data_IF_550524448152
#
_entry.id   IF_550524448152
#
_cell.length_a   1.000
_cell.length_b   1.000
_cell.length_c   1.000
_cell.angle_alpha   90.00
_cell.angle_beta   90.00
_cell.angle_gamma   90.00
#
_symmetry.space_group_name_H-M   'P 1'
#
loop_
_entity.id
_entity.type
_entity.pdbx_description
1 polymer ?
#
# COMPACT_ATOMS: atom_id res chain seq x y z
N UNK A 1 31.24 0.72 7.13
CA UNK A 1 30.51 0.38 5.98
C UNK A 1 30.13 1.48 5.11
N UNK A 2 30.27 0.59 3.61
CA UNK A 2 29.17 1.56 2.79
C UNK A 2 27.69 1.55 2.83
N UNK A 3 27.80 2.86 3.17
CA UNK A 3 26.06 3.50 3.47
C UNK A 3 25.50 2.33 2.59
N UNK A 4 24.67 1.37 2.15
CA UNK A 4 23.32 0.83 1.41
C UNK A 4 22.62 1.04 0.73
N UNK A 5 22.87 1.49 -0.17
CA UNK A 5 21.77 2.29 -1.61
C UNK A 5 20.63 2.04 -1.51
N UNK A 6 19.76 2.81 -0.30
CA UNK A 6 17.89 2.43 -0.22
C UNK A 6 17.47 2.79 -1.39
N UNK A 7 16.90 1.90 -1.77
CA UNK A 7 15.93 2.55 -2.92
C UNK A 7 14.46 2.60 -2.79
N UNK A 8 13.55 3.51 -3.05
CA UNK A 8 12.44 4.27 -2.21
C UNK A 8 10.91 3.89 -4.00
N UNK A 9 10.09 3.31 -3.53
CA UNK A 9 9.13 3.96 -4.54
C UNK A 9 8.06 4.32 -4.12
N UNK A 10 7.98 5.90 -3.99
CA UNK A 10 6.93 6.89 -3.87
C UNK A 10 5.50 7.14 -4.48
N UNK A 11 4.13 7.18 -3.40
CA UNK A 11 3.13 7.67 -4.34
C UNK A 11 2.80 9.38 -4.84
N UNK A 12 2.59 9.06 -5.77
CA UNK A 12 1.57 10.58 -5.75
C UNK A 12 0.84 10.73 -5.76
N UNK A 13 0.38 11.57 -4.95
CA UNK A 13 -0.89 11.91 -3.98
C UNK A 13 -1.81 12.95 -4.90
N UNK A 14 -1.62 13.44 -5.70
CA UNK A 14 -2.74 14.34 -6.29
C UNK A 14 -2.20 15.81 -6.49
N UNK A 15 -1.10 15.90 -5.56
CA UNK A 15 -0.75 17.69 -5.36
C UNK A 15 -0.32 18.19 -6.61
N UNK A 16 0.07 19.47 -6.81
CA UNK A 16 0.93 20.10 -7.73
C UNK A 16 1.83 19.16 -8.22
N UNK A 17 1.56 19.30 -9.71
CA UNK A 17 2.55 17.93 -10.32
C UNK A 17 3.86 18.33 -10.60
N UNK A 18 4.20 20.09 -10.44
CA UNK A 18 5.01 20.66 -10.92
C UNK A 18 6.15 20.42 -9.57
N UNK A 19 5.68 21.25 -8.72
CA UNK A 19 6.03 20.71 -6.98
C UNK A 19 6.55 19.80 -6.77
N UNK A 20 5.56 18.76 -6.99
CA UNK A 20 6.21 17.56 -7.30
C UNK A 20 7.29 17.04 -7.90
N UNK A 21 7.06 16.68 -8.87
CA UNK A 21 8.25 16.36 -9.44
C UNK A 21 9.53 17.13 -9.07
N UNK A 22 9.66 18.47 -8.21
CA UNK A 22 10.83 19.10 -8.01
C UNK A 22 11.56 18.32 -6.88
N UNK A 23 10.25 18.14 -6.31
CA UNK A 23 10.76 17.37 -4.69
C UNK A 23 11.64 15.84 -5.06
N UNK A 24 10.66 15.03 -5.63
CA UNK A 24 11.09 13.81 -6.76
C UNK A 24 12.73 14.26 -7.15
N UNK A 25 13.10 14.94 -7.84
CA UNK A 25 14.43 15.55 -8.42
C UNK A 25 15.29 15.82 -7.34
N UNK A 26 15.05 16.43 -6.17
CA UNK A 26 16.00 16.42 -4.86
C UNK A 26 16.52 14.79 -4.28
N UNK A 27 15.18 13.85 -4.76
CA UNK A 27 15.69 12.66 -4.06
C UNK A 27 16.33 11.82 -5.12
N UNK A 28 16.69 11.74 -6.21
CA UNK A 28 16.41 10.73 -7.45
C UNK A 28 17.69 9.71 -6.89
N UNK A 29 18.52 9.89 -6.21
CA UNK A 29 19.67 9.12 -5.98
C UNK A 29 19.15 7.89 -5.40
N UNK A 30 17.91 8.04 -4.15
CA UNK A 30 17.35 7.17 -3.60
C UNK A 30 16.02 6.68 -4.07
N UNK A 31 15.68 7.43 -5.43
CA UNK A 31 13.97 6.94 -5.96
C UNK A 31 14.22 6.34 -6.72
N UNK A 32 13.85 4.98 -6.54
CA UNK A 32 13.45 3.93 -7.64
C UNK A 32 12.33 4.24 -8.79
N UNK A 33 11.28 4.55 -8.19
CA UNK A 33 9.72 4.75 -9.19
C UNK A 33 8.54 5.58 -8.36
N UNK A 34 8.36 6.57 -9.47
CA UNK A 34 6.85 6.99 -8.65
C UNK A 34 5.60 6.31 -8.95
N UNK A 35 5.05 6.12 -8.25
CA UNK A 35 3.64 5.38 -8.58
C UNK A 35 2.28 6.24 -8.58
N UNK A 36 1.97 6.00 -10.11
CA UNK A 36 0.75 7.42 -10.23
C UNK A 36 -0.89 6.63 -10.73
N UNK A 37 -1.74 6.93 -9.86
CA UNK A 37 -3.06 6.38 -10.64
C UNK A 37 -2.90 6.95 -12.46
N UNK A 38 -3.58 5.67 -12.51
CA UNK A 38 -3.71 5.74 -14.36
C UNK A 38 -4.86 6.50 -14.26
N UNK A 39 -4.84 7.38 -15.09
CA UNK A 39 -6.29 8.45 -15.48
C UNK A 39 -6.79 7.34 -16.73
N UNK A 40 -7.33 6.71 -15.99
CA UNK A 40 -8.31 5.91 -17.32
C UNK A 40 -10.00 6.61 -17.32
N UNK A 41 -10.62 6.70 -18.18
CA UNK A 41 -11.75 7.35 -17.89
C UNK A 41 -12.66 6.14 -17.30
N UNK A 42 -13.59 7.14 -16.61
CA UNK A 42 -14.52 6.49 -15.90
C UNK A 42 -15.78 4.96 -16.86
N UNK A 43 -15.55 5.78 -17.94
CA UNK A 43 -16.65 5.15 -19.18
C UNK A 43 -15.70 3.79 -19.66
N UNK A 44 -14.43 3.83 -19.82
CA UNK A 44 -13.56 2.89 -19.76
C UNK A 44 -13.92 1.67 -18.27
N UNK A 45 -13.31 1.96 -17.71
CA UNK A 45 -13.63 1.02 -16.38
C UNK A 45 -14.80 0.58 -16.54
N UNK A 46 -16.07 1.18 -16.37
CA UNK A 46 -17.16 1.04 -15.92
C UNK A 46 -18.05 0.22 -17.39
N UNK A 47 -17.57 0.50 -18.59
CA UNK A 47 -18.30 -0.17 -19.60
C UNK A 47 -17.69 -2.27 -19.40
N UNK A 48 -16.66 -2.40 -19.07
CA UNK A 48 -15.91 -3.15 -18.71
C UNK A 48 -16.20 -4.14 -17.77
N UNK A 49 -15.89 -3.46 -16.59
CA UNK A 49 -16.92 -4.01 -15.38
C UNK A 49 -17.86 -4.23 -14.57
N UNK A 50 -18.48 -5.27 -14.54
CA UNK A 50 -19.53 -5.37 -14.46
C UNK A 50 -19.47 -4.89 -12.51
N UNK A 51 -20.33 -3.84 -12.23
CA UNK A 51 -20.36 -3.72 -10.59
C UNK A 51 -21.79 -4.51 -10.26
N UNK A 52 -21.84 -5.61 -10.04
CA UNK A 52 -23.00 -6.30 -9.19
C UNK A 52 -23.47 -6.48 -8.26
N UNK A 53 -23.79 -5.01 -8.22
CA UNK A 53 -24.76 -4.49 -6.44
C UNK A 53 -25.92 -3.59 -6.77
N UNK A 54 -27.03 -4.48 -7.04
CA UNK A 54 -28.29 -3.98 -7.17
C UNK A 54 -28.08 -2.26 -6.07
N UNK A 55 -28.20 -1.14 -6.97
CA UNK A 55 -28.61 0.08 -6.86
C UNK A 55 -29.03 0.80 -5.34
N UNK A 56 -28.53 0.79 -4.20
CA UNK A 56 -28.80 1.18 -3.09
C UNK A 56 -27.45 1.91 -2.41
N UNK A 57 -26.45 1.54 -3.12
CA UNK A 57 -24.95 2.10 -2.86
C UNK A 57 -24.60 3.03 -3.76
N UNK A 58 -25.24 3.47 -4.87
CA UNK A 58 -24.75 4.28 -6.13
C UNK A 58 -24.95 5.83 -5.30
N UNK A 59 -25.50 6.14 -4.54
CA UNK A 59 -26.32 7.29 -3.77
C UNK A 59 -24.58 8.12 -3.09
N UNK A 60 -24.05 7.33 -2.20
CA UNK A 60 -22.95 7.76 -0.99
C UNK A 60 -21.80 8.15 -2.13
N UNK A 61 -21.64 7.87 -3.29
CA UNK A 61 -20.69 8.30 -4.12
C UNK A 61 -21.08 9.33 -4.94
N UNK A 62 -21.73 9.86 -5.17
CA UNK A 62 -22.73 11.28 -6.10
C UNK A 62 -22.66 12.50 -5.01
N UNK A 63 -21.86 12.52 -3.74
CA UNK A 63 -21.85 13.59 -3.50
C UNK A 63 -20.69 14.66 -4.60
N UNK A 64 -21.31 16.05 -5.04
CA UNK A 64 -21.04 16.23 -6.17
C UNK A 64 -19.50 17.01 -5.42
N UNK A 65 -18.63 17.52 -4.03
CA UNK A 65 -17.47 17.38 -3.91
C UNK A 65 -16.75 16.16 -3.89
N UNK A 66 -17.06 15.01 -3.83
CA UNK A 66 -16.38 13.90 -4.45
C UNK A 66 -15.79 13.79 -5.86
N UNK A 67 -17.05 13.91 -6.70
CA UNK A 67 -16.47 13.84 -7.97
C UNK A 67 -15.94 15.02 -8.56
N UNK A 68 -15.77 16.24 -7.58
CA UNK A 68 -14.73 17.21 -8.42
C UNK A 68 -13.81 17.05 -7.48
N UNK A 69 -12.89 16.32 -6.68
CA UNK A 69 -12.22 16.31 -5.99
C UNK A 69 -11.21 15.21 -6.89
N UNK A 70 -12.12 14.20 -7.49
CA UNK A 70 -11.42 12.84 -8.58
C UNK A 70 -11.37 13.22 -9.71
N UNK A 71 -12.14 13.99 -9.96
CA UNK A 71 -11.47 14.72 -11.52
C UNK A 71 -10.50 15.43 -11.29
N UNK A 72 -10.24 16.38 -10.03
CA UNK A 72 -8.81 17.23 -9.90
C UNK A 72 -7.67 16.32 -10.01
N UNK A 73 -8.13 15.57 -9.12
CA UNK A 73 -6.86 14.39 -8.78
C UNK A 73 -6.33 13.59 -9.70
N UNK A 74 -7.75 12.86 -10.84
CA UNK A 74 -6.96 12.59 -11.81
C UNK A 74 -6.56 13.36 -13.20
N UNK A 75 -7.30 14.98 -13.22
CA UNK A 75 -6.21 15.80 -14.27
C UNK A 75 -4.42 15.91 -13.66
N UNK A 76 -4.65 16.10 -12.02
CA UNK A 76 -2.97 16.25 -11.93
C UNK A 76 -2.10 15.03 -12.25
N UNK A 77 -2.91 13.34 -11.93
CA UNK A 77 -2.54 12.56 -12.54
C UNK A 77 -1.73 12.66 -13.76
N UNK A 78 -2.88 12.89 -14.75
CA UNK A 78 -2.43 12.89 -16.52
C UNK A 78 -1.41 13.99 -16.43
N UNK A 79 -1.53 15.81 -15.94
CA UNK A 79 -0.77 16.47 -15.84
C UNK A 79 1.15 15.83 -15.65
N UNK A 80 1.27 14.93 -14.41
CA UNK A 80 2.17 14.14 -13.56
C UNK A 80 2.62 13.51 -14.84
N UNK A 81 2.31 12.64 -15.03
CA UNK A 81 2.54 11.06 -16.12
C UNK A 81 3.45 12.29 -17.49
N UNK A 82 2.90 13.22 -18.06
CA UNK A 82 3.14 13.91 -19.06
C UNK A 82 4.22 14.77 -18.72
N UNK A 83 4.62 15.39 -17.78
CA UNK A 83 5.75 16.34 -17.51
C UNK A 83 7.22 15.58 -17.02
N UNK A 84 6.83 14.20 -15.92
CA UNK A 84 7.71 13.67 -15.25
C UNK A 84 8.53 12.74 -16.40
N UNK A 85 8.09 12.37 -17.77
CA UNK A 85 8.62 11.34 -18.61
C UNK A 85 9.84 12.17 -19.00
N UNK A 86 10.95 10.98 -18.69
CA UNK A 86 12.25 10.99 -18.83
C UNK A 86 12.85 11.76 -17.83
N UNK A 87 12.36 11.89 -16.41
CA UNK A 87 13.33 12.80 -15.42
C UNK A 87 12.52 11.72 -14.09
N UNK A 88 11.57 10.70 -13.88
CA UNK A 88 11.31 9.74 -13.24
C UNK A 88 10.74 8.69 -13.90
N UNK A 89 10.71 7.40 -13.52
CA UNK A 89 9.95 6.65 -13.24
C UNK A 89 8.86 6.44 -13.09
N UNK A 90 7.98 6.16 -14.02
CA UNK A 90 6.44 5.94 -13.42
C UNK A 90 5.58 4.73 -13.90
N UNK A 91 5.33 4.11 -12.74
CA UNK A 91 4.59 2.82 -12.59
C UNK A 91 3.15 2.92 -11.96
N UNK A 92 2.31 2.59 -12.94
CA UNK A 92 0.86 3.01 -12.91
C UNK A 92 0.59 1.82 -11.75
N UNK A 93 -0.75 1.83 -10.61
CA UNK A 93 -0.77 0.83 -9.94
C UNK A 93 -1.98 0.81 -10.89
N UNK A 94 -2.32 -0.39 -10.92
CA UNK A 94 -3.84 -1.36 -11.85
C UNK A 94 -4.16 -2.60 -10.73
N UNK A 95 -4.44 -1.75 -9.61
CA UNK A 95 -3.59 -3.30 -8.39
C UNK A 95 -5.57 -3.65 -7.80
N UNK A 96 -6.44 -3.51 -8.35
CA UNK A 96 -7.70 -3.85 -7.72
C UNK A 96 -7.58 -5.66 -7.97
N UNK A 97 -7.72 -6.12 -6.96
CA UNK A 97 -7.33 -7.22 -6.48
C UNK A 97 -8.38 -8.47 -7.34
N UNK A 98 -9.39 -8.09 -8.29
CA UNK A 98 -10.16 -8.76 -8.76
C UNK A 98 -11.01 -7.89 -9.70
N UNK A 99 -11.33 -7.99 -10.70
CA UNK A 99 -12.05 -7.06 -11.94
C UNK A 99 -13.23 -8.26 -12.10
N UNK A 100 -14.57 -7.98 -12.07
CA UNK A 100 -15.83 -8.58 -12.74
C UNK A 100 -16.02 -7.94 -14.48
N UNK A 101 -15.67 -9.37 -15.11
CA UNK A 101 -16.00 -8.93 -16.73
C UNK A 101 -17.33 -9.72 -17.32
N UNK A 102 -18.34 -8.92 -18.16
CA UNK A 102 -18.93 -9.80 -18.61
C UNK A 102 -18.81 -10.70 -19.68
N UNK A 103 -17.47 -10.58 -20.38
CA UNK A 103 -17.11 -11.75 -20.97
C UNK A 103 -16.20 -11.74 -21.48
N UNK A 104 -14.98 -12.52 -21.54
CA UNK A 104 -13.67 -12.83 -22.26
C UNK A 104 -13.18 -11.56 -23.13
N UNK A 105 -14.25 -11.11 -24.17
CA UNK A 105 -14.08 -9.92 -24.68
C UNK A 105 -13.43 -8.82 -24.04
N UNK A 106 -14.95 -8.36 -23.01
CA UNK A 106 -14.59 -7.10 -22.34
C UNK A 106 -12.89 -7.44 -21.53
N UNK A 107 -13.02 -8.61 -21.37
CA UNK A 107 -11.21 -9.03 -20.47
C UNK A 107 -10.28 -8.16 -21.70
N UNK A 108 -10.40 -8.86 -22.55
CA UNK A 108 -8.93 -8.63 -23.42
C UNK A 108 -9.37 -6.86 -23.80
N UNK A 109 -10.57 -6.58 -24.01
CA UNK A 109 -10.79 -4.76 -24.47
C UNK A 109 -10.50 -3.88 -23.31
N UNK A 110 -10.33 -4.54 -22.18
CA UNK A 110 -9.44 -3.84 -21.07
C UNK A 110 -8.35 -3.48 -20.98
N UNK A 111 -7.85 -5.28 -21.02
CA UNK A 111 -5.95 -4.94 -21.63
C UNK A 111 -5.67 -4.43 -22.76
N UNK A 112 -6.06 -4.41 -23.37
CA UNK A 112 -6.32 -3.20 -24.99
C UNK A 112 -6.24 -1.72 -24.53
N UNK A 113 -6.62 -1.36 -23.77
CA UNK A 113 -7.04 -0.61 -23.06
C UNK A 113 -5.85 0.37 -22.21
N UNK A 114 -5.73 -0.74 -21.12
CA UNK A 114 -4.54 -0.41 -20.55
C UNK A 114 -3.03 -0.42 -21.60
N UNK A 115 -2.96 -1.17 -22.15
CA UNK A 115 -1.55 -1.19 -23.07
C UNK A 115 -2.06 0.26 -23.98
N UNK A 116 -2.93 0.69 -24.65
CA UNK A 116 -3.02 2.24 -24.88
C UNK A 116 -2.34 3.00 -24.50
N UNK A 117 -3.01 3.27 -22.83
CA UNK A 117 -2.91 3.92 -22.16
C UNK A 117 -1.49 3.95 -21.69
N UNK A 118 -0.68 2.70 -21.70
CA UNK A 118 0.80 2.54 -21.30
C UNK A 118 1.13 3.16 -22.35
N UNK A 119 1.07 2.97 -23.71
CA UNK A 119 1.94 3.46 -24.39
C UNK A 119 1.87 4.83 -24.66
N UNK A 120 0.37 5.38 -24.23
CA UNK A 120 0.36 7.17 -24.88
C UNK A 120 0.89 7.43 -24.04
N UNK A 121 0.96 7.28 -22.67
CA UNK A 121 1.95 8.05 -21.16
C UNK A 121 3.23 7.26 -21.43
N UNK A 122 3.71 6.79 -22.42
CA UNK A 122 5.25 6.18 -22.42
C UNK A 122 5.71 5.49 -20.94
N UNK A 123 4.83 4.68 -20.34
CA UNK A 123 4.55 4.52 -18.74
C UNK A 123 6.25 3.05 -18.67
N UNK A 124 6.90 3.50 -17.54
CA UNK A 124 8.14 2.09 -17.50
C UNK A 124 7.52 1.04 -16.99
N UNK A 125 6.26 1.10 -16.27
CA UNK A 125 5.91 -0.18 -15.86
C UNK A 125 4.18 -0.29 -15.02
N UNK A 126 3.91 -0.93 -14.64
CA UNK A 126 2.58 -1.34 -13.95
C UNK A 126 2.62 -2.06 -12.71
N UNK A 127 1.63 -1.78 -11.88
CA UNK A 127 1.23 -2.86 -10.73
C UNK A 127 -0.20 -3.60 -10.85
N UNK A 128 0.26 -4.39 -10.68
CA UNK A 128 -1.02 -5.51 -11.04
C UNK A 128 -1.11 -6.72 -9.81
N UNK A 129 -2.55 -6.88 -9.47
CA UNK A 129 -3.35 -7.86 -8.65
C UNK A 129 -3.96 -9.00 -9.44
N UNK A 130 -4.87 -8.60 -10.54
CA UNK A 130 -5.26 -9.56 -11.12
C UNK A 130 -4.75 -10.34 -12.52
N UNK A 131 -4.48 -11.55 -12.12
CA UNK A 131 -3.37 -12.67 -13.13
C UNK A 131 -3.66 -12.47 -14.54
N UNK A 132 -5.48 -12.51 -14.40
CA UNK A 132 -5.89 -12.39 -15.91
C UNK A 132 -5.40 -11.33 -16.37
N UNK A 133 -5.74 -10.17 -15.97
CA UNK A 133 -4.96 -8.63 -16.71
C UNK A 133 -4.32 -8.90 -17.33
N UNK A 134 -2.37 -9.18 -16.03
CA UNK A 134 -1.50 -9.56 -16.21
C UNK A 134 -0.93 -10.21 -17.44
N UNK A 135 -1.28 -11.59 -17.77
CA UNK A 135 -1.27 -12.17 -18.81
C UNK A 135 -1.61 -11.69 -20.14
N UNK A 136 -2.77 -11.46 -20.48
CA UNK A 136 -3.39 -10.65 -21.27
C UNK A 136 -1.98 -9.25 -21.66
N UNK A 137 -1.82 -8.22 -20.30
CA UNK A 137 -1.15 -7.27 -20.80
C UNK A 137 0.20 -7.24 -21.26
N UNK A 138 0.96 -8.63 -20.71
CA UNK A 138 2.04 -9.05 -20.53
C UNK A 138 2.11 -9.43 -22.69
N UNK A 139 1.09 -10.50 -23.01
CA UNK A 139 1.22 -10.79 -24.66
C UNK A 139 0.93 -9.44 -25.29
N UNK A 140 0.80 -8.40 -24.83
CA UNK A 140 0.48 -7.67 -25.80
C UNK A 140 1.50 -6.47 -25.30
N UNK A 141 2.46 -6.24 -24.42
CA UNK A 141 3.72 -5.23 -24.54
C UNK A 141 4.74 -5.43 -23.65
N UNK A 142 5.52 -7.00 -23.99
CA UNK A 142 6.51 -7.68 -23.67
C UNK A 142 7.66 -6.68 -22.77
N UNK A 143 7.61 -5.36 -23.15
CA UNK A 143 8.51 -4.85 -22.94
C UNK A 143 8.21 -3.59 -21.34
N UNK A 144 6.90 -3.85 -21.04
CA UNK A 144 6.55 -2.84 -19.95
C UNK A 144 6.80 -3.57 -18.81
N UNK A 145 7.23 -3.40 -18.00
CA UNK A 145 7.78 -3.90 -16.79
C UNK A 145 6.44 -4.28 -16.00
N UNK A 146 6.57 -5.12 -15.44
CA UNK A 146 5.43 -5.64 -14.87
C UNK A 146 5.64 -5.86 -12.79
N UNK A 147 5.20 -5.31 -12.57
CA UNK A 147 5.48 -5.54 -10.90
C UNK A 147 4.25 -6.04 -10.42
N UNK A 148 4.35 -7.37 -9.23
CA UNK A 148 3.24 -7.78 -8.60
C UNK A 148 2.61 -6.67 -7.68
N UNK A 149 1.26 -6.36 -7.25
CA UNK A 149 1.13 -6.07 -5.72
C UNK A 149 0.64 -7.03 -4.99
N UNK A 150 1.39 -6.62 -3.83
CA UNK A 150 0.79 -7.11 -2.34
C UNK A 150 -0.28 -7.52 -2.31
N UNK A 151 -1.33 -7.06 -2.98
CA UNK A 151 -2.78 -7.71 -3.00
C UNK A 151 -2.71 -8.98 -4.29
N UNK A 152 -1.90 -9.19 -4.96
CA UNK A 152 -1.78 -10.58 -5.73
C UNK A 152 -1.55 -11.46 -4.93
N UNK A 153 -1.47 -11.63 -3.87
CA UNK A 153 -1.08 -12.62 -2.21
C UNK A 153 0.03 -13.73 -2.55
N UNK A 154 0.86 -13.54 -3.06
CA UNK A 154 1.95 -14.23 -3.41
C UNK A 154 2.83 -14.56 -2.26
N UNK A 155 2.32 -15.86 -1.53
CA UNK A 155 3.19 -16.60 -0.23
C UNK A 155 3.89 -17.37 -0.30
N UNK A 156 4.75 -17.98 -1.64
CA UNK A 156 5.40 -18.84 -1.86
C UNK A 156 6.26 -18.84 -3.31
N UNK A 157 7.35 -19.33 -3.26
CA UNK A 157 8.09 -19.81 -4.68
C UNK A 157 7.82 -19.71 -5.71
N UNK A 158 6.83 -20.77 -5.63
CA UNK A 158 5.97 -21.71 -7.01
C UNK A 158 4.54 -20.48 -7.53
N UNK A 159 4.40 -19.44 -6.86
CA UNK A 159 3.16 -18.78 -7.06
C UNK A 159 4.09 -17.47 -7.68
N UNK A 160 5.05 -17.02 -7.18
CA UNK A 160 5.97 -16.08 -7.75
C UNK A 160 6.60 -16.51 -9.11
N UNK A 161 7.14 -17.64 -9.28
CA UNK A 161 7.68 -18.54 -10.71
C UNK A 161 6.41 -18.14 -11.76
N UNK A 162 4.91 -18.66 -10.88
CA UNK A 162 4.23 -18.60 -12.58
C UNK A 162 3.78 -17.11 -12.85
N UNK A 163 3.94 -16.19 -11.84
CA UNK A 163 3.51 -14.63 -12.56
C UNK A 163 5.18 -14.30 -13.28
N UNK A 164 5.80 -14.77 -12.68
CA UNK A 164 7.81 -14.43 -13.67
C UNK A 164 7.49 -15.42 -15.48
N UNK A 165 7.10 -16.57 -14.98
CA UNK A 165 6.70 -17.18 -16.84
C UNK A 165 5.73 -16.82 -17.63
N UNK A 166 4.23 -16.41 -16.88
CA UNK A 166 3.14 -16.10 -17.81
C UNK A 166 2.99 -14.53 -17.82
N UNK A 167 3.18 -13.45 -16.95
CA UNK A 167 2.90 -12.69 -16.95
C UNK A 167 4.36 -11.59 -17.11
N UNK A 168 5.32 -12.31 -17.54
CA UNK A 168 6.70 -11.30 -16.98
C UNK A 168 6.80 -10.51 -16.03
N UNK A 169 6.57 -11.09 -14.86
CA UNK A 169 6.66 -10.40 -13.48
C UNK A 169 8.21 -10.28 -13.53
N UNK A 170 9.09 -8.74 -13.27
CA UNK A 170 9.91 -8.54 -12.78
C UNK A 170 10.10 -8.30 -11.36
N UNK A 171 9.17 -7.16 -10.44
CA UNK A 171 9.28 -6.94 -9.41
C UNK A 171 7.97 -7.32 -8.53
N UNK A 172 8.67 -8.12 -7.49
CA UNK A 172 7.57 -8.87 -6.84
C UNK A 172 7.32 -8.02 -4.95
N UNK A 173 5.67 -7.65 -4.87
CA UNK A 173 5.44 -6.99 -3.88
C UNK A 173 4.84 -8.24 -2.65
N UNK A 174 5.19 -9.14 -2.31
CA UNK A 174 4.52 -9.84 -1.22
C UNK A 174 3.93 -10.09 -0.53
N UNK A 175 2.90 -10.39 -0.05
CA UNK A 175 2.07 -9.91 0.75
C UNK A 175 2.46 -8.70 2.58
N UNK A 176 1.37 -8.09 2.90
CA UNK A 176 1.58 -7.72 4.12
C UNK A 176 2.06 -8.21 5.27
N UNK A 177 1.77 -9.37 5.26
CA UNK A 177 2.34 -10.20 6.21
C UNK A 177 3.38 -10.95 6.34
N UNK A 178 3.75 -11.17 5.48
CA UNK A 178 5.20 -11.94 5.59
C UNK A 178 6.50 -10.30 5.69
N UNK A 179 6.16 -9.24 5.54
CA UNK A 179 6.81 -8.11 6.15
C UNK A 179 7.75 -8.09 7.24
N UNK A 180 6.70 -8.97 8.21
CA UNK A 180 7.31 -9.49 9.68
C UNK A 180 8.13 -10.97 9.91
N UNK A 181 8.63 -11.42 8.74
CA UNK A 181 8.89 -13.10 8.26
C UNK A 181 10.22 -12.41 7.62
N UNK A 182 11.44 -12.50 8.48
CA UNK A 182 12.57 -12.12 7.37
C UNK A 182 12.83 -13.18 6.94
N UNK A 183 13.15 -14.33 7.35
CA UNK A 183 13.53 -15.46 6.84
C UNK A 183 12.94 -15.63 5.59
N UNK A 184 11.67 -15.50 5.76
CA UNK A 184 10.76 -15.50 4.16
C UNK A 184 11.19 -14.51 3.07
N UNK A 185 11.10 -13.29 3.25
CA UNK A 185 11.87 -12.72 2.42
C UNK A 185 12.82 -13.33 2.14
N UNK A 186 14.08 -13.41 2.95
CA UNK A 186 15.08 -13.85 2.18
C UNK A 186 15.32 -14.97 1.44
N UNK A 187 14.70 -16.29 1.56
CA UNK A 187 13.87 -17.00 1.28
C UNK A 187 13.58 -16.70 -0.38
N UNK A 188 13.09 -15.63 -0.27
CA UNK A 188 12.51 -15.46 -1.69
C UNK A 188 13.14 -14.36 -2.54
N UNK A 189 14.20 -13.49 -1.86
CA UNK A 189 15.58 -12.82 -2.59
C UNK A 189 16.21 -13.89 -3.14
N UNK A 190 16.50 -15.04 -1.87
CA UNK A 190 17.95 -16.21 -2.41
C UNK A 190 17.48 -16.94 -3.67
N UNK A 191 16.38 -16.67 -4.54
CA UNK A 191 15.77 -17.53 -5.15
C UNK A 191 15.27 -16.42 -6.52
N UNK A 192 15.88 -15.28 -6.38
CA UNK A 192 16.41 -14.69 -6.96
C UNK A 192 15.31 -13.82 -7.89
N UNK A 193 14.26 -13.66 -6.62
CA UNK A 193 13.16 -11.95 -6.67
C UNK A 193 13.80 -11.04 -6.50
N UNK A 194 13.25 -10.18 -7.23
CA UNK A 194 13.26 -8.48 -6.82
C UNK A 194 12.38 -8.00 -6.02
N UNK A 195 12.25 -7.74 -5.02
CA UNK A 195 11.53 -7.44 -3.63
C UNK A 195 11.02 -6.38 -3.69
N UNK A 196 9.82 -5.55 -3.57
CA UNK A 196 9.29 -4.00 -3.21
C UNK A 196 8.69 -4.46 -2.14
N UNK A 197 9.01 -4.05 -0.99
CA UNK A 197 8.23 -3.99 0.50
C UNK A 197 7.01 -2.83 0.73
N UNK A 198 6.43 -2.82 0.90
CA UNK A 198 5.40 -1.78 2.05
C UNK A 198 5.58 -1.57 2.98
N UNK A 199 6.49 -0.52 3.68
CA UNK A 199 6.76 -0.54 4.68
C UNK A 199 6.41 0.37 5.59
N UNK A 200 5.15 1.15 5.37
CA UNK A 200 4.56 1.77 6.49
C UNK A 200 2.80 1.99 6.30
N UNK A 201 2.45 0.99 6.25
CA UNK A 201 0.92 0.17 6.12
C UNK A 201 0.84 0.06 7.18
N UNK A 202 -0.08 0.27 8.04
CA UNK A 202 -0.61 0.03 9.78
C UNK A 202 -1.62 -0.81 9.42
N UNK A 203 -1.50 -1.76 8.20
CA UNK A 203 -2.27 -3.07 8.30
C UNK A 203 -2.25 -4.23 9.14
N UNK A 204 -3.13 -4.34 10.29
CA UNK A 204 -2.93 -5.49 11.14
C UNK A 204 -2.59 -6.95 10.46
N UNK A 205 -1.27 -7.16 11.70
CA UNK A 205 -0.85 -8.86 11.03
C UNK A 205 -1.84 -10.02 11.44
N UNK A 206 -1.66 -10.95 10.17
CA UNK A 206 -2.36 -11.81 10.73
C UNK A 206 -3.96 -11.45 10.85
N UNK A 207 -4.42 -10.40 9.95
CA UNK A 207 -5.72 -9.96 9.80
C UNK A 207 -6.73 -11.03 9.10
N UNK A 208 -7.80 -11.66 9.83
CA UNK A 208 -8.55 -12.65 9.32
C UNK A 208 -9.56 -11.90 7.98
N UNK A 209 -9.65 -10.68 8.07
CA UNK A 209 -10.35 -10.33 7.34
C UNK A 209 -9.84 -9.30 5.84
N UNK A 210 -8.49 -9.89 5.85
CA UNK A 210 -7.43 -9.30 4.81
C UNK A 210 -7.80 -9.15 3.64
N UNK A 211 -8.50 -10.60 3.18
CA UNK A 211 -8.61 -10.56 1.39
C UNK A 211 -10.25 -10.33 1.32
N UNK A 212 -10.71 -10.27 2.35
CA UNK A 212 -12.05 -9.99 2.14
C UNK A 212 -12.62 -8.47 2.27
N UNK A 213 -11.66 -7.88 3.01
CA UNK A 213 -11.61 -6.36 2.72
C UNK A 213 -10.73 -6.04 2.06
N UNK A 214 -9.50 -6.50 1.04
CA UNK A 214 -9.33 -5.61 0.09
C UNK A 214 -10.14 -5.90 -1.36
N UNK A 215 -10.89 -7.56 -1.11
CA UNK A 215 -11.89 -7.54 -2.33
C UNK A 215 -12.82 -6.48 -2.35
N UNK A 216 -13.63 -6.31 -1.14
CA UNK A 216 -14.37 -5.51 -0.72
C UNK A 216 -14.30 -4.20 -1.53
N UNK A 217 -12.98 -3.61 -1.39
CA UNK A 217 -12.61 -2.26 -1.82
C UNK A 217 -12.37 -2.44 -3.25
N UNK A 218 -12.21 -3.69 -3.57
CA UNK A 218 -11.95 -3.58 -5.56
C UNK A 218 -13.43 -3.82 -5.91
N UNK A 219 -14.62 -4.15 -5.27
CA UNK A 219 -15.50 -4.31 -5.92
C UNK A 219 -16.81 -3.47 -5.37
N UNK A 220 -16.22 -1.98 -4.71
CA UNK A 220 -16.68 -0.95 -4.42
C UNK A 220 -17.94 -1.50 -3.14
N UNK A 221 -18.12 -2.22 -2.59
CA UNK A 221 -19.02 -3.16 -1.82
C UNK A 221 -18.87 -2.71 -0.41
N UNK A 222 -18.48 -1.54 0.34
CA UNK A 222 -17.88 -1.34 1.88
C UNK A 222 -19.01 -1.69 2.56
N UNK A 223 -19.99 -1.75 2.57
CA UNK A 223 -21.54 -1.94 3.63
C UNK A 223 -21.06 -3.13 4.64
N UNK A 224 -20.65 -3.13 5.56
CA UNK A 224 -20.94 -3.62 6.83
C UNK A 224 -19.20 -4.56 7.45
N UNK A 225 -18.32 -4.47 6.38
CA UNK A 225 -17.07 -4.71 6.73
C UNK A 225 -16.57 -4.52 7.82
N UNK A 226 -16.29 -5.30 9.11
CA UNK A 226 -15.84 -5.37 10.40
C UNK A 226 -14.25 -5.04 10.17
N UNK A 227 -13.85 -4.02 10.75
CA UNK A 227 -12.55 -3.71 10.13
C UNK A 227 -11.75 -4.64 11.62
N UNK A 228 -11.06 -5.49 11.37
CA UNK A 228 -10.10 -6.13 12.30
C UNK A 228 -9.38 -5.38 13.02
N UNK A 229 -9.29 -3.81 12.25
CA UNK A 229 -7.89 -3.33 13.02
C UNK A 229 -8.61 -2.25 13.95
N UNK A 230 -10.01 -2.47 14.37
CA UNK A 230 -10.50 -1.43 15.13
C UNK A 230 -10.60 -2.03 16.34
N UNK A 231 -10.13 -3.30 17.03
CA UNK A 231 -9.97 -4.17 17.98
C UNK A 231 -9.71 -3.42 19.15
N UNK A 232 -8.37 -2.66 19.43
CA UNK A 232 -7.96 -1.60 20.42
C UNK A 232 -6.77 -1.08 20.19
N UNK A 233 -5.93 -0.16 20.94
CA UNK A 233 -5.42 0.56 20.25
C UNK A 233 -3.93 -0.15 20.64
N UNK A 234 -3.83 -1.44 20.86
CA UNK A 234 -2.81 -2.14 21.49
C UNK A 234 -2.02 -2.81 19.52
N UNK A 235 -3.12 -2.69 18.77
CA UNK A 235 -3.21 -2.94 17.49
C UNK A 235 -2.34 -2.12 16.86
N UNK A 236 -2.15 -0.89 17.20
CA UNK A 236 -0.92 -0.15 16.55
C UNK A 236 0.15 -0.78 16.68
N UNK A 237 0.74 -1.19 17.45
CA UNK A 237 2.20 -2.40 17.68
C UNK A 237 1.78 -4.08 17.03
N UNK A 238 0.52 -4.26 16.66
CA UNK A 238 0.75 -5.54 15.95
C UNK A 238 0.19 -5.56 14.62
N UNK A 239 0.62 -4.04 13.70
CA UNK A 239 0.57 -3.57 12.37
C UNK A 239 1.57 -3.87 12.06
N UNK A 240 1.40 -4.64 10.36
CA UNK A 240 2.24 -4.80 9.90
C UNK A 240 3.12 -3.49 8.99
N UNK A 241 4.11 -3.13 9.64
CA UNK A 241 5.42 -1.62 9.40
C UNK A 241 6.58 -2.24 9.42
N UNK A 242 7.35 -1.34 9.43
CA UNK A 242 9.30 -0.94 9.55
C UNK A 242 9.25 -0.09 9.98
N UNK A 243 10.13 -0.29 11.17
CA UNK A 243 10.80 1.38 11.77
C UNK A 243 12.13 1.96 10.93
N UNK A 244 12.28 3.01 10.81
CA UNK A 244 13.13 3.66 9.53
C UNK A 244 14.55 2.85 10.24
N UNK A 245 14.48 2.58 11.53
CA UNK A 245 15.50 1.82 12.39
C UNK A 245 16.11 0.57 12.27
N UNK A 246 14.85 0.14 11.70
CA UNK A 246 15.04 -1.41 11.53
C UNK A 246 15.16 -1.84 10.06
N UNK A 247 15.12 -0.64 8.62
CA UNK A 247 15.99 -1.17 7.62
C UNK A 247 17.41 -2.48 7.60
N UNK A 248 18.00 -1.87 8.18
CA UNK A 248 18.97 -2.15 8.06
C UNK A 248 19.03 -3.96 8.75
N UNK A 249 17.95 -4.51 9.04
CA UNK A 249 17.56 -6.17 9.36
C UNK A 249 16.99 -6.09 7.64
N UNK A 250 16.67 -5.55 6.88
CA UNK A 250 16.04 -5.85 5.57
C UNK A 250 16.77 -5.74 3.95
N UNK A 251 18.30 -4.84 4.71
CA UNK A 251 18.90 -3.72 3.29
C UNK A 251 19.62 -5.15 2.74
N UNK A 252 19.68 -6.37 3.07
CA UNK A 252 20.38 -7.11 2.38
C UNK A 252 19.00 -8.33 1.28
N UNK A 253 17.96 -7.96 1.34
CA UNK A 253 16.81 -8.91 0.63
C UNK A 253 15.74 -8.20 0.21
N UNK A 254 15.68 -6.79 0.68
CA UNK A 254 15.00 -5.64 0.15
C UNK A 254 15.39 -4.57 -1.14
N UNK A 255 14.55 -4.93 -2.45
CA UNK A 255 15.65 -4.31 -3.25
C UNK A 255 14.64 -2.93 -3.10
N UNK A 256 13.56 -2.83 -2.96
CA UNK A 256 12.60 -1.45 -2.97
C UNK A 256 11.90 -1.31 -1.63
N UNK A 257 12.01 -0.33 -1.32
CA UNK A 257 10.87 0.29 -0.14
C UNK A 257 9.98 0.86 -0.64
N UNK A 258 9.09 0.70 -0.48
CA UNK A 258 7.30 0.92 -0.95
C UNK A 258 6.87 1.55 0.24
N UNK A 259 6.50 3.15 -0.26
CA UNK A 259 5.68 4.01 0.66
C UNK A 259 4.59 4.13 0.21
N UNK A 260 3.13 3.71 1.11
CA UNK A 260 1.88 4.30 0.80
C UNK A 260 1.65 5.52 1.20
N UNK A 261 0.06 6.21 1.01
CA UNK A 261 -0.20 7.61 0.75
C UNK A 261 -0.42 8.51 -0.30
N UNK A 262 -1.33 7.55 -1.24
CA UNK A 262 -1.70 8.03 -2.44
C UNK A 262 -2.59 9.15 -2.15
N UNK A 263 -3.32 9.19 -0.82
CA UNK A 263 -4.45 10.21 -0.43
C UNK A 263 -3.97 10.78 0.96
N UNK A 264 -2.45 11.15 0.79
CA UNK A 264 -2.09 11.93 1.83
C UNK A 264 -1.59 13.44 2.10
N UNK A 265 -1.54 13.81 2.82
CA UNK A 265 -1.07 15.64 2.50
C UNK A 265 -0.03 15.41 1.85
N UNK A 266 0.38 16.98 1.09
CA UNK A 266 0.99 17.13 0.22
C UNK A 266 2.37 16.60 0.10
N UNK A 267 3.21 16.84 1.61
CA UNK A 267 4.78 16.69 1.69
C UNK A 267 4.64 15.10 2.02
N UNK A 268 3.90 14.16 2.54
CA UNK A 268 3.93 13.19 3.32
C UNK A 268 4.73 12.25 2.30
N UNK A 269 4.82 11.97 1.65
CA UNK A 269 5.23 11.02 0.89
C UNK A 269 6.90 11.34 0.96
N UNK A 270 7.69 12.52 0.91
CA UNK A 270 8.91 12.67 0.69
C UNK A 270 9.03 12.92 2.43
N UNK A 271 8.32 13.72 3.50
CA UNK A 271 8.70 13.72 4.52
C UNK A 271 9.07 12.64 4.99
N UNK A 272 7.96 11.25 4.80
CA UNK A 272 8.13 9.74 5.18
C UNK A 272 9.21 9.06 4.70
N UNK A 273 9.92 9.58 3.36
CA UNK A 273 11.08 9.06 2.84
C UNK A 273 12.15 9.52 3.56
N UNK A 274 12.15 10.92 3.70
CA UNK A 274 13.05 11.31 4.51
C UNK A 274 13.40 11.33 6.18
N UNK A 275 12.06 10.72 6.90
CA UNK A 275 12.10 9.91 7.47
C UNK A 275 13.47 9.08 8.04
N UNK A 276 12.80 7.84 6.95
CA UNK A 276 13.26 6.33 6.46
C UNK A 276 14.78 6.40 6.21
N UNK A 277 15.38 7.45 5.35
CA UNK A 277 16.79 8.03 5.23
C UNK A 277 17.72 8.43 6.30
N UNK A 278 16.94 8.69 7.23
CA UNK A 278 18.01 9.57 8.21
C UNK A 278 17.64 8.88 9.54
N UNK A 279 16.86 7.69 9.57
CA UNK A 279 16.69 6.67 10.37
C UNK A 279 15.80 7.71 11.83
N UNK A 280 15.40 8.56 11.41
CA UNK A 280 14.56 9.71 12.06
C UNK A 280 13.34 8.36 13.30
N UNK A 281 14.17 8.32 14.60
CA UNK A 281 13.37 7.51 15.49
C UNK A 281 12.37 8.77 16.57
N UNK A 282 12.27 9.90 15.86
CA UNK A 282 12.12 11.00 17.31
C UNK A 282 10.74 11.16 16.95
N UNK A 283 10.36 11.06 15.43
CA UNK A 283 8.79 11.15 14.86
C UNK A 283 7.85 10.13 15.36
N UNK A 284 6.65 11.07 15.80
CA UNK A 284 5.44 9.74 16.50
C UNK A 284 5.02 8.89 15.31
N UNK A 285 4.72 7.73 15.73
CA UNK A 285 4.29 6.61 14.78
C UNK A 285 3.02 6.88 13.75
N UNK A 286 2.58 7.74 14.34
CA UNK A 286 0.90 7.82 13.49
C UNK A 286 1.20 9.30 12.23
N UNK A 287 2.08 9.74 12.57
CA UNK A 287 2.78 10.60 11.30
C UNK A 287 3.32 9.73 10.40
N UNK A 288 4.12 8.95 11.18
CA UNK A 288 4.98 8.59 9.35
C UNK A 288 3.94 7.06 8.93
N UNK A 289 3.25 6.65 9.47
CA UNK A 289 2.52 5.21 9.36
C UNK A 289 1.43 5.84 8.89
N UNK A 290 0.41 5.53 7.87
CA UNK A 290 -0.74 5.45 7.23
C UNK A 290 -2.05 4.62 7.18
N UNK A 291 -3.09 4.37 7.25
CA UNK A 291 -3.84 3.28 7.51
C UNK A 291 -4.24 2.25 8.22
N UNK A 292 -4.89 1.11 8.24
CA UNK A 292 -5.54 0.30 9.38
C UNK A 292 -5.60 0.94 10.64
N UNK A 293 -5.01 0.35 11.54
CA UNK A 293 -4.42 0.64 12.88
C UNK A 293 -4.60 1.90 13.83
N UNK A 294 -3.58 2.81 12.45
CA UNK A 294 -3.63 3.90 12.60
C UNK A 294 -4.54 4.90 12.37
N UNK A 295 -5.16 4.73 11.39
CA UNK A 295 -6.63 5.39 11.13
C UNK A 295 -7.20 5.43 12.33
N UNK A 296 -7.32 4.16 12.51
CA UNK A 296 -8.60 3.51 13.90
C UNK A 296 -7.84 4.89 14.64
N UNK A 297 -6.45 4.66 15.26
CA UNK A 297 -6.09 5.60 16.18
C UNK A 297 -6.50 6.88 16.49
N UNK A 298 -5.98 7.33 14.97
CA UNK A 298 -6.67 8.78 15.11
C UNK A 298 -8.31 9.18 15.36
N UNK A 299 -8.88 8.40 15.12
CA UNK A 299 -10.50 8.78 15.57
C UNK A 299 -10.73 8.75 16.97
N UNK A 300 -10.06 7.75 17.26
CA UNK A 300 -10.19 7.44 18.89
C UNK A 300 -8.84 8.14 20.08
N UNK A 301 -7.71 8.31 19.70
CA UNK A 301 -7.15 9.47 20.89
C UNK A 301 -7.09 11.13 20.10
N UNK A 302 -6.77 12.08 20.92
CA UNK A 302 -6.08 13.38 20.89
C UNK A 302 -4.67 13.17 19.98
N UNK A 303 -5.01 14.24 19.09
CA UNK A 303 -3.21 14.16 18.42
C UNK A 303 -1.83 14.44 19.17
N UNK A 304 -2.18 15.24 20.43
CA UNK A 304 -1.48 15.04 21.31
C UNK A 304 -1.19 13.98 22.27
N UNK A 305 -1.92 12.91 22.54
CA UNK A 305 -1.78 11.91 22.52
C UNK A 305 -0.54 10.51 21.58
N UNK A 306 -1.41 10.68 20.69
CA UNK A 306 -0.43 10.23 19.85
C UNK A 306 1.00 10.57 18.84
N UNK A 307 1.11 11.88 19.27
CA UNK A 307 2.50 12.41 19.03
C UNK A 307 3.38 12.26 20.50
N UNK A 308 2.73 11.02 21.39
CA UNK A 308 3.72 10.78 22.61
C UNK A 308 4.30 9.32 22.21
N UNK A 309 3.68 8.59 20.77
CA UNK A 309 3.61 7.45 20.42
C UNK A 309 5.22 7.91 19.70
N UNK A 310 6.39 8.09 20.08
CA UNK A 310 7.38 8.25 18.85
C UNK A 310 8.46 6.90 18.71
N UNK A 311 8.66 6.96 17.83
CA UNK A 311 9.57 5.33 17.38
C UNK A 311 10.57 4.76 17.83
N UNK A 312 11.07 5.68 18.91
CA UNK A 312 12.09 5.61 19.51
C UNK A 312 11.77 4.74 21.06
N UNK A 313 10.48 4.73 21.40
CA UNK A 313 10.09 4.16 22.30
C UNK A 313 9.04 2.84 21.41
N UNK A 314 8.66 2.83 20.55
CA UNK A 314 8.64 1.58 19.94
C UNK A 314 9.36 -0.27 20.52
N UNK A 315 9.15 -1.37 20.90
CA UNK A 315 10.21 -2.45 21.42
C UNK A 315 10.73 -2.83 20.14
N UNK A 316 12.14 -3.14 19.81
CA UNK A 316 12.53 -3.60 18.72
C UNK A 316 12.06 -5.10 19.10
N UNK A 317 11.83 -5.84 19.89
CA UNK A 317 10.89 -7.17 20.50
C UNK A 317 9.73 -7.29 19.18
N UNK A 318 9.18 -6.34 18.57
CA UNK A 318 8.61 -6.03 17.63
C UNK A 318 9.09 -6.56 15.60
N UNK A 319 10.35 -6.22 16.00
CA UNK A 319 10.76 -6.53 14.86
C UNK A 319 10.70 -8.25 13.78
N UNK A 320 10.49 -8.79 15.10
CA UNK A 320 10.35 -10.56 14.51
C UNK A 320 9.20 -11.13 15.28
N UNK A 321 8.49 -10.35 15.93
CA UNK A 321 7.07 -10.56 16.39
C UNK A 321 5.74 -10.86 15.41
N UNK A 322 5.65 -12.50 15.65
CA UNK A 322 4.53 -12.70 14.62
C UNK A 322 3.27 -12.73 15.40
N UNK A 323 2.77 -12.02 16.57
CA UNK A 323 1.85 -11.95 17.56
C UNK A 323 0.84 -13.63 17.76
N UNK A 324 1.84 -14.46 17.59
CA UNK A 324 1.42 -15.84 18.76
C UNK A 324 0.84 -16.14 19.47
N UNK A 325 0.88 -14.98 20.85
CA UNK A 325 0.87 -15.14 21.86
C UNK A 325 0.51 -13.96 23.05
N UNK A 326 -0.59 -13.26 22.31
CA UNK A 326 -0.05 -12.22 22.69
C UNK A 326 -1.09 -11.83 23.74
N UNK A 327 -2.02 -12.67 24.59
CA UNK A 327 -2.51 -13.16 25.33
C UNK A 327 -1.77 -12.98 26.80
N UNK A 328 -0.61 -13.82 26.46
CA UNK A 328 0.26 -14.20 27.38
C UNK A 328 1.14 -13.25 27.41
N UNK A 329 2.20 -12.80 26.25
CA UNK A 329 2.83 -11.80 26.00
C UNK A 329 2.46 -10.39 26.78
N UNK A 330 1.44 -9.86 26.82
CA UNK A 330 0.87 -8.30 26.66
C UNK A 330 2.15 -7.21 26.60
N UNK A 331 2.74 -7.21 25.91
CA UNK A 331 3.84 -6.44 25.50
C UNK A 331 3.47 -4.95 24.54
N UNK A 332 2.67 -5.45 23.47
CA UNK A 332 2.38 -4.15 23.23
C UNK A 332 1.28 -3.27 24.66
N UNK A 333 0.55 -4.07 24.64
CA UNK A 333 -0.47 -3.44 26.24
C UNK A 333 0.61 -2.70 26.80
N UNK A 334 1.51 -3.44 27.63
CA UNK A 334 1.86 -2.68 28.31
C UNK A 334 2.71 -1.94 28.22
N UNK A 335 3.49 -1.74 26.76
CA UNK A 335 4.53 -0.57 26.54
C UNK A 335 3.47 0.69 26.13
N UNK A 336 2.10 0.40 25.54
CA UNK A 336 1.05 1.91 25.09
C UNK A 336 0.59 1.98 26.57
N UNK A 337 -0.23 1.48 27.39
CA UNK A 337 -0.04 1.96 28.93
C UNK A 337 0.86 2.71 29.54
N UNK A 338 1.84 2.54 29.18
CA UNK A 338 3.38 3.70 29.53
C UNK A 338 2.85 4.78 28.83
N UNK A 339 2.66 4.83 27.94
CA UNK A 339 2.87 5.84 26.63
C UNK A 339 1.44 6.94 26.53
N UNK A 340 0.26 5.85 27.06
CA UNK A 340 -0.98 6.47 26.61
C UNK A 340 -1.88 6.86 28.31
N UNK A 341 -2.18 8.42 28.41
CA UNK A 341 -3.14 8.66 29.28
C UNK A 341 -3.91 7.21 29.96
N UNK A 342 -4.68 6.90 31.33
CA UNK A 342 -5.25 6.20 32.00
C UNK A 342 -6.57 6.52 31.61
N UNK A 343 -7.07 7.11 31.44
CA UNK A 343 -8.23 8.08 30.83
C UNK A 343 -9.15 6.83 29.67
N UNK A 344 -8.03 6.82 28.67
CA UNK A 344 -8.34 6.05 27.09
C UNK A 344 -7.65 5.02 27.10
N UNK A 345 -8.03 3.81 28.23
CA UNK A 345 -7.95 2.37 28.30
C UNK A 345 -8.61 1.91 27.94
N UNK A 346 -9.25 2.59 28.65
CA UNK A 346 -11.01 1.56 28.97
C UNK A 346 -11.58 2.48 27.55
N UNK A 347 -11.64 2.80 26.46
CA UNK A 347 -12.16 3.41 25.65
C UNK A 347 -12.09 2.52 24.21
N UNK A 348 -11.21 1.05 24.14
CA UNK A 348 -10.48 0.58 23.21
C UNK A 348 -10.87 -0.99 23.50
N UNK A 349 -11.33 -1.10 24.32
CA UNK A 349 -12.34 -2.71 24.29
C UNK A 349 -13.24 -2.44 23.87
N UNK A 350 -13.28 -3.03 22.32
CA UNK A 350 -14.52 -3.13 21.15
C UNK A 350 -15.32 -4.39 22.59
N UNK A 351 -15.99 -4.68 22.93
CA UNK A 351 -16.91 -5.49 23.42
C UNK A 351 -18.32 -5.46 22.48
N UNK A 352 -18.11 -6.80 21.11
CA UNK A 352 -19.17 -7.29 20.58
C UNK A 352 -20.21 -7.65 21.19
N UNK A 353 -20.92 -7.09 21.62
CA UNK A 353 -22.27 -7.00 22.41
C UNK A 353 -23.08 -8.26 21.34
N UNK A 354 -22.71 -9.16 20.65
CA UNK A 354 -23.46 -10.29 20.12
C UNK A 354 -24.91 -10.43 21.14
N UNK A 355 -26.10 -9.51 20.69
CA UNK A 355 -27.32 -10.02 21.06
C UNK A 355 -27.59 -11.22 20.88
N UNK A 356 -27.73 -12.32 21.33
CA UNK A 356 -28.47 -13.69 20.73
C UNK A 356 -29.89 -12.88 20.66
#
# INVERSE_FOLDING_TARGET
MNATHRMYSLPYNGTDPEWYLQEAEKRKENLDHVYCELPLDDSVMLSHVRFTFDGKDGEAVNQPDTNQKRTEYLRNCDTFLRISKGKVRRICPVNAMYYIFRSEEDQKEFAISLARAANYYQLEGVILSDYRIAVLLHALLQELEIHTSCNAYQWNLRQMEIWREQCGATVFNPPREILRMPAKLKEMHDAGYKLKCLINEACLMGCPNSFNHNLSIALRCYAGTLSCCQNGIADLFRANWILPRWQKHYDEYVDIYKIAGRNSDKDYPFTTMDAYLEENNTMALADLMISGTVSFAHRMLPAEVLKNITLDKVPDKLLTCECKECDKCKLCETVLHQLIPEEYWERFRFKVKVTR
#
